data_IF_617203330805
#
_entry.id   IF_617203330805
#
_cell.length_a   1.000
_cell.length_b   1.000
_cell.length_c   1.000
_cell.angle_alpha   90.00
_cell.angle_beta   90.00
_cell.angle_gamma   90.00
#
_symmetry.space_group_name_H-M   'P 1'
#
loop_
_entity.id
_entity.type
_entity.pdbx_description
1 polymer ?
#
# COMPACT_ATOMS: atom_id res chain seq x y z
N UNK A 1 -4.86 14.46 33.06
CA UNK A 1 -4.05 13.49 32.63
C UNK A 1 -4.73 12.66 31.39
N UNK A 2 -4.89 12.84 30.46
CA UNK A 2 -5.23 12.45 29.43
C UNK A 2 -4.63 10.64 28.79
N UNK A 3 -6.12 9.62 28.32
CA UNK A 3 -5.65 8.84 27.58
C UNK A 3 -7.12 8.54 26.73
N UNK A 4 -7.32 9.89 26.02
CA UNK A 4 -8.23 9.23 24.58
C UNK A 4 -7.65 8.62 23.97
N UNK A 5 -7.47 7.10 24.42
CA UNK A 5 -7.22 6.13 23.27
C UNK A 5 -7.25 5.86 21.66
N UNK A 6 -6.59 6.39 20.65
CA UNK A 6 -7.09 6.38 19.17
C UNK A 6 -6.71 4.89 18.89
N UNK A 7 -7.75 4.16 19.39
CA UNK A 7 -7.79 2.54 18.99
C UNK A 7 -7.43 2.37 17.64
N UNK A 8 -6.28 2.19 17.38
CA UNK A 8 -5.77 1.60 15.87
C UNK A 8 -6.46 0.26 15.54
N UNK A 9 -6.65 0.61 14.11
CA UNK A 9 -7.45 -0.23 13.31
C UNK A 9 -6.98 -1.47 13.02
N UNK A 10 -7.93 -2.97 13.30
CA UNK A 10 -7.07 -4.10 13.36
C UNK A 10 -6.66 -4.29 11.63
N UNK A 11 -5.84 -5.23 11.53
CA UNK A 11 -5.17 -5.92 10.15
C UNK A 11 -6.80 -5.90 9.16
N UNK A 12 -7.48 -6.60 9.79
CA UNK A 12 -9.18 -7.33 8.77
C UNK A 12 -9.83 -5.48 8.98
N UNK A 13 -9.68 -4.81 9.53
CA UNK A 13 -10.38 -3.30 9.25
C UNK A 13 -9.27 -2.98 8.49
N UNK A 14 -8.54 -2.74 8.18
CA UNK A 14 -7.44 -2.50 6.67
C UNK A 14 -7.46 -3.10 5.39
N UNK A 15 -7.87 -4.28 5.84
CA UNK A 15 -8.02 -4.88 4.52
C UNK A 15 -9.05 -4.45 3.64
N UNK A 16 -10.17 -4.36 4.56
CA UNK A 16 -11.81 -4.06 4.51
C UNK A 16 -11.59 -2.12 3.96
N UNK A 17 -10.84 -1.37 4.46
CA UNK A 17 -10.96 -0.08 3.95
C UNK A 17 -10.27 -0.44 2.46
N UNK A 18 -9.27 -1.51 2.38
CA UNK A 18 -8.58 -0.99 0.88
C UNK A 18 -9.77 -2.27 -0.37
N UNK A 19 -10.01 -2.87 0.52
CA UNK A 19 -11.17 -4.03 -0.35
C UNK A 19 -12.43 -2.62 -1.09
N UNK A 20 -12.79 -1.71 0.17
CA UNK A 20 -14.06 -1.13 0.03
C UNK A 20 -13.18 0.16 -1.06
N UNK A 21 -12.00 0.60 -1.05
CA UNK A 21 -11.54 1.82 -2.01
C UNK A 21 -11.38 0.83 -2.93
N UNK A 22 -10.87 -0.45 -3.50
CA UNK A 22 -10.73 -0.71 -4.93
C UNK A 22 -12.07 -0.77 -5.44
N UNK A 23 -13.43 -1.32 -4.28
CA UNK A 23 -14.60 -1.75 -5.70
C UNK A 23 -15.13 -0.06 -5.84
N UNK A 24 -14.82 1.21 -5.10
CA UNK A 24 -14.30 2.21 -5.49
C UNK A 24 -14.18 2.87 -7.11
N UNK A 25 -12.98 2.48 -7.11
CA UNK A 25 -12.04 2.58 -8.30
C UNK A 25 -12.86 2.04 -9.39
N UNK A 26 -12.94 0.14 -8.91
CA UNK A 26 -13.30 -0.40 -10.03
C UNK A 26 -14.87 0.18 -11.00
N UNK A 27 -16.08 0.56 -9.72
CA UNK A 27 -17.16 0.62 -9.88
C UNK A 27 -16.74 2.23 -10.49
N UNK A 28 -15.82 2.68 -10.94
CA UNK A 28 -15.24 4.23 -11.28
C UNK A 28 -16.10 5.65 -10.85
N UNK A 29 -16.65 5.03 -9.57
CA UNK A 29 -16.52 6.01 -8.47
C UNK A 29 -15.44 6.95 -7.34
N UNK A 30 -14.15 6.64 -7.50
CA UNK A 30 -13.67 7.25 -6.57
C UNK A 30 -13.87 8.73 -5.84
N UNK A 31 -13.25 7.93 -4.75
CA UNK A 31 -13.09 9.71 -3.65
C UNK A 31 -12.04 10.59 -3.47
N UNK A 32 -11.16 9.96 -3.80
CA UNK A 32 -9.60 10.52 -3.88
C UNK A 32 -9.62 11.29 -2.21
N UNK A 33 -9.62 10.38 -1.12
CA UNK A 33 -9.80 10.97 -0.13
C UNK A 33 -8.14 11.22 0.62
N UNK A 34 -8.02 12.22 1.04
CA UNK A 34 -6.33 12.67 1.74
C UNK A 34 -5.61 12.96 0.21
N UNK A 35 -6.15 14.16 -0.53
CA UNK A 35 -5.57 14.58 -1.41
C UNK A 35 -5.12 16.18 -0.86
N UNK A 36 -5.89 16.61 -0.06
CA UNK A 36 -5.72 18.58 0.24
C UNK A 36 -4.97 19.13 0.25
N UNK A 37 -4.27 19.89 0.02
CA UNK A 37 -3.38 20.78 1.16
C UNK A 37 -3.19 20.73 2.40
N UNK A 38 -4.62 20.84 3.01
CA UNK A 38 -4.50 20.93 4.55
C UNK A 38 -3.84 19.11 5.06
N UNK A 39 -4.25 17.67 4.03
CA UNK A 39 -3.97 16.79 4.67
C UNK A 39 -2.15 16.51 4.36
N UNK A 40 -1.87 17.24 3.14
CA UNK A 40 -0.61 17.35 2.82
C UNK A 40 0.43 17.89 4.21
N UNK A 41 0.02 19.27 4.58
CA UNK A 41 0.79 20.21 5.73
C UNK A 41 0.41 18.76 6.99
N UNK A 42 -0.43 18.40 7.29
CA UNK A 42 -0.81 17.63 8.45
C UNK A 42 0.09 15.93 8.44
N UNK A 43 0.89 16.17 7.26
CA UNK A 43 1.66 15.10 7.00
C UNK A 43 3.38 15.53 7.22
N UNK A 44 3.87 16.93 7.25
CA UNK A 44 4.94 17.48 7.49
C UNK A 44 5.81 16.91 8.57
N UNK A 45 4.89 16.36 9.88
CA UNK A 45 5.33 15.77 11.14
C UNK A 45 5.33 14.53 11.68
N UNK A 46 4.58 13.83 10.83
CA UNK A 46 4.37 12.14 10.98
C UNK A 46 3.47 11.43 10.10
N UNK A 47 3.31 10.35 10.14
CA UNK A 47 2.58 9.47 9.28
C UNK A 47 2.23 8.26 10.07
N UNK A 48 0.91 7.80 9.58
CA UNK A 48 0.28 6.67 9.90
C UNK A 48 -0.61 6.07 9.73
N UNK A 49 0.02 5.59 8.47
CA UNK A 49 0.18 4.62 7.06
C UNK A 49 -0.83 3.25 8.01
N UNK A 50 -1.71 2.52 7.50
CA UNK A 50 -2.89 1.94 7.80
C UNK A 50 -2.40 0.17 7.15
N UNK A 51 -1.88 0.37 6.12
CA UNK A 51 -1.24 -1.04 5.58
C UNK A 51 -0.04 -0.55 4.85
N UNK A 52 0.97 -1.79 4.74
CA UNK A 52 2.05 -1.82 3.79
C UNK A 52 1.37 -2.69 2.60
N UNK A 53 1.91 -1.51 1.80
CA UNK A 53 1.67 -2.59 -0.11
C UNK A 53 2.78 -2.80 -0.47
N UNK A 54 3.50 -4.07 -0.71
CA UNK A 54 4.49 -4.53 -1.72
C UNK A 54 4.13 -5.05 -2.99
N UNK A 55 4.02 -4.35 -3.84
CA UNK A 55 3.76 -4.29 -5.23
C UNK A 55 4.76 -4.59 -6.25
N UNK A 56 3.82 -4.61 -7.70
CA UNK A 56 4.95 -4.20 -8.80
C UNK A 56 5.47 -2.80 -9.07
N UNK A 57 6.40 -2.66 -9.53
CA UNK A 57 6.68 -1.67 -10.46
C UNK A 57 5.88 -1.30 -11.49
N UNK A 58 4.79 -1.96 -12.21
CA UNK A 58 4.18 -1.75 -13.03
C UNK A 58 3.08 -0.45 -12.99
N UNK A 59 3.31 0.19 -14.42
CA UNK A 59 2.71 1.96 -13.95
C UNK A 59 1.38 1.37 -14.23
N UNK A 60 0.79 0.30 -14.68
CA UNK A 60 -0.94 0.04 -14.49
C UNK A 60 -1.67 -0.20 -13.27
N UNK A 61 -1.06 -0.25 -12.35
CA UNK A 61 -1.44 -0.69 -10.66
C UNK A 61 -0.64 -0.10 -9.80
N UNK A 62 -0.77 1.22 -9.75
CA UNK A 62 -0.37 2.22 -8.88
C UNK A 62 -1.56 1.67 -7.27
N UNK A 63 -0.97 1.29 -6.01
CA UNK A 63 -2.06 1.19 -5.30
C UNK A 63 -2.41 2.60 -4.63
N UNK A 64 -2.57 3.53 -4.39
CA UNK A 64 -3.10 4.55 -3.97
C UNK A 64 -4.31 4.66 -5.14
N UNK A 65 -4.60 4.87 -6.31
CA UNK A 65 -5.45 4.76 -6.99
C UNK A 65 -6.15 3.70 -7.11
N UNK A 66 -5.66 2.46 -7.03
CA UNK A 66 -6.42 0.93 -7.55
C UNK A 66 -7.02 1.01 -6.14
N UNK A 67 -6.44 1.46 -5.20
CA UNK A 67 -7.27 1.23 -3.43
C UNK A 67 -8.12 2.55 -3.11
N UNK A 68 -8.06 3.63 -3.98
CA UNK A 68 -8.91 4.91 -3.81
C UNK A 68 -8.19 5.26 -2.51
N UNK A 69 -6.79 5.45 -2.19
CA UNK A 69 -6.43 6.19 -0.81
C UNK A 69 -5.94 7.31 -1.21
N UNK A 70 -5.13 8.19 -0.89
CA UNK A 70 -4.37 8.88 -0.39
C UNK A 70 -3.20 9.27 0.13
N UNK A 71 -2.94 10.13 0.34
CA UNK A 71 -1.49 11.02 1.02
C UNK A 71 -1.31 10.52 2.78
N UNK A 72 -0.29 9.75 3.20
CA UNK A 72 -0.13 8.79 4.75
C UNK A 72 -1.02 7.84 4.65
N UNK A 73 -1.45 7.10 3.72
CA UNK A 73 -2.72 6.05 4.19
C UNK A 73 -2.09 4.76 3.48
N UNK A 74 -0.79 4.65 2.88
CA UNK A 74 -0.22 3.45 2.59
C UNK A 74 1.29 3.88 2.41
N UNK A 75 2.26 2.78 3.31
CA UNK A 75 3.49 2.47 2.76
C UNK A 75 3.10 1.62 1.65
N UNK A 76 4.08 2.23 0.93
CA UNK A 76 4.22 1.40 -0.58
C UNK A 76 5.47 1.83 -0.86
N UNK A 77 5.90 0.18 -1.25
CA UNK A 77 7.23 -0.59 -1.30
C UNK A 77 6.64 -1.23 -2.95
N UNK A 78 7.73 -0.99 -4.26
CA UNK A 78 7.29 -1.49 -5.28
C UNK A 78 8.74 -1.67 -6.05
N UNK A 79 8.92 -3.30 -6.45
CA UNK A 79 9.87 -3.51 -7.09
C UNK A 79 8.86 -4.33 -8.46
N UNK A 80 9.76 -4.75 -9.76
CA UNK A 80 9.48 -5.54 -10.92
C UNK A 80 9.10 -6.70 -10.11
N UNK A 81 8.04 -7.67 -10.24
CA UNK A 81 7.35 -8.34 -10.00
C UNK A 81 7.14 -9.06 -8.62
N UNK A 82 7.37 -8.13 -7.55
CA UNK A 82 6.95 -7.93 -5.75
C UNK A 82 8.10 -8.60 -5.18
N UNK A 83 8.95 -8.84 -5.88
CA UNK A 83 9.89 -9.61 -5.08
C UNK A 83 11.26 -9.31 -4.09
N UNK A 84 11.30 -9.66 -2.80
CA UNK A 84 11.58 -9.34 -1.55
C UNK A 84 13.17 -9.33 -1.87
N UNK A 85 14.31 -8.67 -1.27
CA UNK A 85 15.44 -7.97 -1.16
C UNK A 85 15.69 -7.99 0.71
N UNK A 86 16.76 -7.83 1.07
CA UNK A 86 17.32 -7.03 2.01
C UNK A 86 16.86 -5.96 2.11
N UNK A 87 16.35 -4.84 1.21
CA UNK A 87 16.06 -3.88 1.08
C UNK A 87 14.60 -3.56 1.64
N UNK A 88 13.97 -4.12 0.50
CA UNK A 88 12.11 -4.58 0.73
C UNK A 88 11.71 -5.40 2.04
N UNK A 89 12.59 -6.19 2.61
CA UNK A 89 12.67 -6.73 4.04
C UNK A 89 12.88 -5.10 5.17
N UNK A 90 13.94 -4.58 4.76
CA UNK A 90 14.56 -3.54 5.97
C UNK A 90 13.19 -2.40 5.78
N UNK A 91 12.40 -1.85 4.49
CA UNK A 91 11.68 -1.07 3.92
C UNK A 91 10.03 -1.93 5.30
N UNK A 92 9.93 -2.87 4.76
CA UNK A 92 8.53 -3.81 5.59
C UNK A 92 8.46 -3.42 7.11
N UNK A 93 10.13 -4.23 7.87
CA UNK A 93 10.44 -4.12 8.90
C UNK A 93 10.28 -3.14 9.45
N UNK A 94 10.60 -1.37 8.87
CA UNK A 94 10.39 -0.15 9.39
C UNK A 94 8.74 -0.14 9.47
N UNK A 95 8.07 0.19 8.75
CA UNK A 95 6.63 0.07 9.18
C UNK A 95 5.83 -0.72 9.70
N UNK A 96 6.09 -2.25 10.18
CA UNK A 96 5.87 -2.70 11.16
C UNK A 96 6.24 -1.86 12.37
N UNK A 97 7.55 -2.02 12.85
CA UNK A 97 8.04 -1.50 13.64
C UNK A 97 7.91 -0.43 14.30
N UNK A 98 8.06 0.82 13.34
CA UNK A 98 8.32 2.27 14.04
C UNK A 98 6.45 2.67 13.42
N UNK A 99 6.25 1.88 12.13
CA UNK A 99 4.91 2.89 11.92
C UNK A 99 3.74 2.12 12.24
N UNK A 100 3.91 0.85 13.17
CA UNK A 100 3.18 0.05 13.77
C UNK A 100 1.84 -0.36 12.93
N UNK A 101 1.73 -0.42 11.82
CA UNK A 101 1.14 -0.79 10.47
C UNK A 101 0.58 -1.96 10.56
N UNK A 102 -0.86 -2.20 10.67
CA UNK A 102 -1.09 -3.53 11.06
C UNK A 102 -1.56 -4.13 10.25
N UNK A 103 -1.33 -4.26 8.92
CA UNK A 103 -1.76 -5.14 7.60
C UNK A 103 -0.51 -4.91 6.85
N UNK A 104 0.55 -6.57 6.00
CA UNK A 104 1.13 -5.94 4.75
C UNK A 104 0.16 -7.11 3.59
N UNK A 105 0.36 -6.00 2.62
CA UNK A 105 -0.82 -6.23 0.99
C UNK A 105 0.47 -7.22 0.73
N UNK A 106 1.16 -8.20 -0.23
CA UNK A 106 1.31 -8.39 -1.33
C UNK A 106 0.09 -8.29 -2.55
N UNK A 107 0.90 -7.49 -3.33
CA UNK A 107 -0.16 -6.85 -4.57
C UNK A 107 0.21 -7.55 -6.01
N UNK A 108 0.43 -8.86 -6.23
CA UNK A 108 0.19 -9.29 -7.88
C UNK A 108 -0.85 -8.69 -8.14
N UNK A 109 -0.23 -8.36 -9.70
CA UNK A 109 -1.10 -8.11 -11.02
C UNK A 109 -1.16 -9.51 -12.13
N UNK A 110 -2.41 -9.57 -12.97
CA UNK A 110 -2.08 -9.91 -14.38
C UNK A 110 -1.10 -9.68 -15.45
N UNK A 111 -0.42 -10.55 -16.56
CA UNK A 111 0.51 -10.13 -17.55
C UNK A 111 1.65 -8.93 -16.72
N UNK A 112 1.58 -9.59 -15.78
CA UNK A 112 3.52 -9.02 -14.86
C UNK A 112 4.47 -9.47 -16.14
N UNK A 113 5.02 -8.42 -16.70
CA UNK A 113 6.46 -8.76 -17.23
C UNK A 113 7.52 -9.64 -16.90
N UNK A 114 8.11 -9.37 -15.35
CA UNK A 114 8.89 -9.80 -14.35
C UNK A 114 8.77 -11.80 -14.29
N UNK A 115 7.42 -11.85 -14.10
CA UNK A 115 7.13 -13.52 -14.32
C UNK A 115 7.37 -13.56 -15.55
N UNK A 116 6.53 -12.60 -16.60
CA UNK A 116 6.71 -13.91 -18.11
C UNK A 116 7.81 -13.55 -18.60
N UNK A 117 8.97 -12.81 -17.99
CA UNK A 117 10.92 -12.78 -18.16
C UNK A 117 11.33 -14.22 -17.52
N UNK A 118 10.74 -14.22 -16.35
CA UNK A 118 10.88 -15.25 -15.66
C UNK A 118 10.80 -17.20 -16.48
N UNK A 119 9.61 -17.01 -16.72
CA UNK A 119 9.08 -18.03 -17.51
C UNK A 119 9.38 -17.96 -19.02
N UNK A 120 10.44 -17.33 -19.97
CA UNK A 120 10.81 -17.37 -21.16
C UNK A 120 12.16 -17.57 -20.67
N UNK A 121 13.27 -16.98 -19.80
CA UNK A 121 14.40 -17.61 -19.24
C UNK A 121 14.50 -18.79 -18.95
N UNK A 122 13.23 -19.51 -18.76
CA UNK A 122 13.76 -21.02 -18.73
C UNK A 122 13.04 -21.95 -19.51
N UNK A 123 12.80 -21.10 -20.86
CA UNK A 123 12.34 -21.89 -22.28
C UNK A 123 13.88 -21.57 -23.03
N UNK A 124 14.65 -22.50 -23.46
CA UNK A 124 15.67 -22.05 -24.63
C UNK A 124 15.16 -21.70 -25.82
#
# INVERSE_FOLDING_TARGET
MGNSGCERITGDQALERLLSGNRRYRDARPKHPNQTPDRRRELEDEQHPFAVILGCSDSRVPPEVIFDQGLGDLFIIRVAGNVVDNMVLGSIQYAVSYLRTPLIMVLAHANCGAVSATLSAHHP
#
